data_IF_589417587506
#
_entry.id   IF_589417587506
#
_cell.length_a   1.000
_cell.length_b   1.000
_cell.length_c   1.000
_cell.angle_alpha   90.00
_cell.angle_beta   90.00
_cell.angle_gamma   90.00
#
_symmetry.space_group_name_H-M   'P 1'
#
loop_
_entity.id
_entity.type
_entity.pdbx_description
1 polymer ?
#
# COMPACT_ATOMS: atom_id res chain seq x y z
N UNK A 1 4.71 11.23 -12.38
CA UNK A 1 4.99 10.32 -11.67
C UNK A 1 3.49 10.00 -10.91
N UNK A 2 2.59 9.05 -11.28
CA UNK A 2 1.20 9.29 -10.62
C UNK A 2 1.21 7.64 -10.21
N UNK A 3 0.44 7.15 -9.46
CA UNK A 3 -0.50 5.43 -9.61
C UNK A 3 -0.78 4.77 -10.44
N UNK A 4 -0.87 5.47 -12.01
CA UNK A 4 -1.15 5.61 -12.88
C UNK A 4 -0.03 5.17 -13.68
N UNK A 5 1.05 5.59 -13.69
CA UNK A 5 2.05 5.61 -14.60
C UNK A 5 2.62 4.21 -14.20
N UNK A 6 2.69 3.67 -12.64
CA UNK A 6 2.56 2.33 -12.54
C UNK A 6 2.48 1.23 -12.60
N UNK A 7 0.89 1.52 -12.98
CA UNK A 7 0.45 0.44 -13.61
C UNK A 7 0.75 0.59 -14.88
N UNK A 8 0.87 1.51 -15.93
CA UNK A 8 1.02 2.02 -17.51
C UNK A 8 2.33 0.75 -17.41
N UNK A 9 3.67 0.85 -16.50
CA UNK A 9 5.32 0.67 -16.98
C UNK A 9 4.75 -0.79 -16.30
N UNK A 10 3.78 -1.67 -15.68
CA UNK A 10 3.95 -2.57 -15.12
C UNK A 10 3.88 -3.93 -17.03
N UNK A 11 2.47 -2.84 -17.59
CA UNK A 11 2.54 -3.87 -18.78
C UNK A 11 1.27 -4.37 -18.70
N UNK A 12 0.92 -5.34 -19.74
CA UNK A 12 -0.41 -6.08 -20.00
C UNK A 12 -0.60 -7.12 -18.71
N UNK A 13 -1.62 -6.72 -18.46
CA UNK A 13 -2.82 -8.02 -17.63
C UNK A 13 -2.87 -9.46 -18.86
N UNK A 14 -2.47 -9.72 -18.86
CA UNK A 14 -2.98 -10.88 -20.30
C UNK A 14 -3.55 -12.06 -19.40
N UNK A 15 -4.79 -12.26 -20.44
CA UNK A 15 -5.65 -13.41 -19.82
C UNK A 15 -4.57 -14.79 -20.15
N UNK A 16 -4.77 -15.75 -19.17
CA UNK A 16 -4.22 -16.96 -19.17
C UNK A 16 -3.07 -17.18 -19.07
N UNK A 17 -2.21 -16.02 -18.31
CA UNK A 17 -0.87 -16.02 -17.45
C UNK A 17 -0.98 -17.58 -16.83
N UNK A 18 0.69 -17.80 -17.16
CA UNK A 18 1.07 -19.21 -16.47
C UNK A 18 1.14 -18.38 -14.83
N UNK A 19 1.88 -19.96 -13.81
CA UNK A 19 1.51 -19.10 -12.30
C UNK A 19 3.29 -18.15 -12.01
N UNK A 20 3.98 -18.15 -13.01
CA UNK A 20 4.91 -17.71 -13.16
C UNK A 20 5.17 -16.34 -13.67
N UNK A 21 4.04 -16.36 -14.77
CA UNK A 21 4.02 -15.03 -15.20
C UNK A 21 2.84 -13.83 -14.35
N UNK A 22 1.69 -14.49 -13.84
CA UNK A 22 0.74 -14.27 -12.61
C UNK A 22 1.64 -13.57 -11.13
N UNK A 23 2.70 -14.34 -11.18
CA UNK A 23 3.68 -13.70 -10.07
C UNK A 23 4.72 -12.66 -10.36
N UNK A 24 5.03 -12.79 -11.45
CA UNK A 24 5.97 -11.84 -11.97
C UNK A 24 5.35 -10.77 -12.78
N UNK A 25 3.85 -10.57 -12.98
CA UNK A 25 3.23 -9.19 -12.94
C UNK A 25 2.61 -8.49 -11.38
N UNK A 26 2.81 -9.43 -10.26
CA UNK A 26 2.18 -8.93 -9.34
C UNK A 26 3.38 -8.48 -8.78
N UNK A 27 4.62 -8.77 -8.80
CA UNK A 27 6.14 -8.33 -8.31
C UNK A 27 6.23 -6.88 -9.02
N UNK A 28 6.67 -7.01 -10.32
CA UNK A 28 6.53 -5.96 -10.81
C UNK A 28 5.42 -4.74 -10.86
N UNK A 29 4.31 -5.02 -10.51
CA UNK A 29 3.22 -4.11 -10.01
C UNK A 29 3.95 -2.89 -8.83
N UNK A 30 3.76 -4.06 -7.76
CA UNK A 30 3.98 -3.74 -6.53
C UNK A 30 5.77 -2.73 -6.58
N UNK A 31 6.21 -3.22 -7.06
CA UNK A 31 7.72 -2.53 -7.19
C UNK A 31 7.25 -1.40 -8.12
N UNK A 32 6.78 -1.19 -9.09
CA UNK A 32 6.51 0.65 -9.71
C UNK A 32 5.40 1.11 -8.95
N UNK A 33 5.05 0.79 -8.08
CA UNK A 33 3.81 1.35 -7.32
C UNK A 33 4.82 1.82 -6.10
N UNK A 34 5.54 1.07 -5.46
CA UNK A 34 6.51 1.52 -4.28
C UNK A 34 7.15 2.56 -4.79
N UNK A 35 7.97 2.87 -6.09
CA UNK A 35 8.49 4.04 -6.98
C UNK A 35 7.93 5.31 -6.88
N UNK A 36 6.28 4.77 -7.20
CA UNK A 36 5.30 6.02 -7.25
C UNK A 36 4.95 6.89 -5.86
N UNK A 37 4.64 5.70 -4.63
CA UNK A 37 4.39 5.84 -3.54
C UNK A 37 5.38 6.96 -3.22
N UNK A 38 6.56 6.54 -2.93
CA UNK A 38 7.66 7.03 -2.57
C UNK A 38 7.96 8.45 -3.36
N UNK A 39 7.78 8.56 -4.53
CA UNK A 39 7.44 10.09 -4.95
C UNK A 39 6.70 10.55 -4.53
N UNK A 40 6.03 10.56 -4.79
CA UNK A 40 4.63 11.22 -3.75
C UNK A 40 4.38 11.27 -2.28
N UNK A 41 5.19 10.86 -1.42
CA UNK A 41 5.44 10.93 -0.36
C UNK A 41 6.47 12.01 0.05
N UNK A 42 7.62 11.75 -0.97
CA UNK A 42 8.76 13.26 -0.87
C UNK A 42 8.22 14.07 -1.62
N UNK A 43 7.05 14.25 -2.38
CA UNK A 43 6.34 15.76 -2.83
C UNK A 43 5.42 16.13 -1.75
N UNK A 44 5.41 15.56 -0.56
CA UNK A 44 4.46 15.95 0.67
C UNK A 44 5.62 16.12 2.01
N UNK A 45 6.69 16.06 1.39
CA UNK A 45 7.90 16.45 2.49
C UNK A 45 8.47 15.30 3.08
N UNK A 46 8.42 14.00 2.68
CA UNK A 46 9.38 12.75 2.71
C UNK A 46 10.58 12.69 2.21
N UNK A 47 11.53 13.86 2.14
CA UNK A 47 13.07 13.80 1.31
C UNK A 47 13.13 12.80 1.46
N UNK A 48 13.61 11.82 2.71
CA UNK A 48 14.58 10.65 2.59
C UNK A 48 13.62 8.95 2.24
N UNK A 49 12.67 9.41 2.06
CA UNK A 49 11.62 7.94 2.17
C UNK A 49 12.51 7.60 1.01
N UNK A 50 12.54 5.70 1.13
CA UNK A 50 12.65 5.03 0.28
C UNK A 50 11.38 3.83 -0.32
N UNK A 51 11.97 3.75 -1.52
CA UNK A 51 13.27 3.86 -2.25
C UNK A 51 13.05 5.01 -3.40
N UNK A 52 14.28 5.04 -3.58
CA UNK A 52 14.90 6.43 -4.10
C UNK A 52 14.87 5.63 -5.64
N UNK A 53 14.89 6.69 -6.94
CA UNK A 53 15.50 5.86 -7.98
C UNK A 53 17.17 5.50 -7.99
N UNK A 54 17.10 4.76 -8.94
CA UNK A 54 18.86 3.88 -8.53
C UNK A 54 19.24 3.76 -7.71
N UNK A 55 18.85 3.86 -6.92
CA UNK A 55 19.07 3.41 -5.18
C UNK A 55 18.67 2.02 -4.87
N UNK A 56 19.22 1.59 -3.74
CA UNK A 56 18.54 0.18 -3.23
C UNK A 56 17.06 0.20 -3.20
N UNK A 57 16.37 -0.95 -3.57
CA UNK A 57 14.89 -1.27 -3.77
C UNK A 57 14.02 -1.21 -1.91
N UNK A 58 13.78 -2.51 -1.74
CA UNK A 58 12.67 -2.06 -0.23
C UNK A 58 13.91 -2.04 0.93
N UNK A 59 13.71 -1.83 2.00
CA UNK A 59 14.63 -1.23 2.77
C UNK A 59 14.10 -2.88 3.88
N UNK A 60 15.32 -3.57 4.62
CA UNK A 60 15.31 -4.47 5.31
C UNK A 60 15.71 -4.22 6.68
N UNK A 61 14.09 -4.10 7.26
CA UNK A 61 14.35 -3.97 8.98
C UNK A 61 14.29 -5.55 9.74
N UNK A 62 15.31 -5.10 11.17
CA UNK A 62 14.99 -6.39 12.18
C UNK A 62 13.43 -6.23 13.02
N UNK A 63 12.28 -6.79 12.68
CA UNK A 63 10.98 -6.67 13.41
C UNK A 63 10.86 -7.38 14.35
N UNK A 64 10.00 -7.46 15.54
CA UNK A 64 9.51 -8.34 16.57
C UNK A 64 9.62 -9.79 16.48
N UNK A 65 9.20 -10.50 15.28
CA UNK A 65 9.08 -11.75 15.07
C UNK A 65 10.10 -12.21 13.99
N UNK A 66 10.96 -10.94 13.68
CA UNK A 66 12.11 -11.80 12.35
C UNK A 66 12.34 -9.99 11.87
N UNK A 67 13.69 -10.50 10.63
CA UNK A 67 13.45 -9.41 9.67
C UNK A 67 12.66 -9.47 8.36
N UNK A 68 11.90 -8.20 8.57
CA UNK A 68 10.86 -8.04 7.09
C UNK A 68 11.44 -6.79 6.35
N UNK A 69 10.90 -7.07 5.14
CA UNK A 69 11.51 -6.18 3.79
C UNK A 69 9.79 -4.93 3.75
N UNK A 70 10.39 -4.07 3.56
CA UNK A 70 9.17 -2.82 2.88
C UNK A 70 9.30 -2.12 2.06
N UNK A 71 8.11 -2.40 1.55
CA UNK A 71 7.88 -1.84 0.32
C UNK A 71 8.07 -0.16 0.29
N UNK A 72 7.59 0.55 1.42
CA UNK A 72 8.15 1.95 1.16
C UNK A 72 8.09 2.33 2.50
N UNK A 73 9.79 2.65 3.15
CA UNK A 73 9.86 3.52 3.98
C UNK A 73 10.29 4.91 4.43
N UNK A 74 10.48 5.42 5.31
CA UNK A 74 11.30 6.68 5.59
C UNK A 74 11.88 6.24 7.28
N UNK A 75 12.54 6.26 7.74
CA UNK A 75 13.54 5.98 8.87
C UNK A 75 14.86 6.80 8.68
N UNK A 76 14.67 6.71 10.50
CA UNK A 76 16.79 7.44 10.61
C UNK A 76 17.37 6.42 11.18
N UNK A 77 18.88 6.72 11.80
CA UNK A 77 19.70 6.29 12.33
C UNK A 77 19.48 5.91 13.98
N UNK A 78 18.96 7.18 14.28
CA UNK A 78 17.86 7.41 15.29
C UNK A 78 16.92 6.61 16.16
N UNK A 79 15.82 6.66 15.58
CA UNK A 79 14.21 6.40 16.17
C UNK A 79 14.00 5.26 14.84
N UNK A 80 15.18 4.50 13.96
CA UNK A 80 15.19 3.19 13.33
C UNK A 80 13.31 3.61 11.81
N UNK A 81 12.30 3.05 12.33
CA UNK A 81 11.22 2.92 11.23
C UNK A 81 10.28 4.09 11.64
N UNK A 82 9.99 4.88 11.09
CA UNK A 82 8.84 6.15 11.24
C UNK A 82 7.91 5.85 10.62
N UNK A 83 7.99 5.76 9.52
CA UNK A 83 6.86 5.00 8.46
C UNK A 83 7.79 4.26 7.68
N UNK A 84 6.11 3.12 7.61
CA UNK A 84 5.87 2.08 6.61
C UNK A 84 4.84 1.87 5.42
N UNK A 85 4.83 2.25 4.59
CA UNK A 85 3.50 1.54 3.72
C UNK A 85 3.97 0.25 2.84
N UNK A 86 2.96 -0.71 2.92
CA UNK A 86 2.85 -2.14 2.92
C UNK A 86 2.13 -1.91 1.57
N UNK A 87 2.97 -2.49 0.43
CA UNK A 87 1.61 -2.53 -1.07
C UNK A 87 1.69 -4.25 -1.23
N UNK A 88 0.42 -4.56 -1.21
CA UNK A 88 0.07 -6.02 -1.84
C UNK A 88 -1.12 -5.92 -3.31
N UNK A 89 -1.03 -6.92 -3.85
CA UNK A 89 -1.99 -7.09 -5.03
C UNK A 89 -2.23 -8.45 -5.16
N UNK A 90 -3.75 -8.39 -5.62
CA UNK A 90 -3.99 -9.87 -6.53
C UNK A 90 -4.39 -9.44 -7.98
N UNK A 91 -3.83 -9.84 -8.68
CA UNK A 91 -3.90 -9.48 -10.07
C UNK A 91 -4.68 -10.31 -10.99
N UNK A 92 -5.26 -11.72 -10.18
CA UNK A 92 -5.37 -13.00 -11.52
C UNK A 92 -6.41 -13.33 -10.78
N UNK A 93 -7.13 -14.04 -11.35
CA UNK A 93 -8.65 -14.66 -11.17
C UNK A 93 -7.96 -16.03 -11.08
N UNK A 94 -9.03 -16.48 -10.15
CA UNK A 94 -10.29 -16.20 -9.13
C UNK A 94 -9.47 -15.15 -8.03
N UNK A 95 -10.20 -13.95 -8.08
CA UNK A 95 -9.18 -13.09 -7.53
C UNK A 95 -9.14 -13.12 -5.94
N UNK A 96 -10.53 -13.99 -5.70
CA UNK A 96 -10.72 -14.47 -3.95
C UNK A 96 -10.41 -15.66 -3.59
N UNK A 97 -9.45 -16.24 -4.01
CA UNK A 97 -8.53 -17.40 -3.58
C UNK A 97 -7.68 -17.04 -2.52
N UNK A 98 -7.43 -16.08 -2.97
CA UNK A 98 -6.01 -15.68 -2.12
C UNK A 98 -6.11 -14.28 -1.07
N UNK A 99 -7.14 -14.14 -0.95
CA UNK A 99 -7.47 -12.47 -0.15
C UNK A 99 -6.99 -13.18 1.37
N UNK A 100 -7.66 -14.52 1.65
CA UNK A 100 -7.54 -14.49 3.07
C UNK A 100 -5.87 -14.59 3.94
N UNK A 101 -5.33 -15.23 2.79
CA UNK A 101 -3.66 -15.66 2.53
C UNK A 101 -3.22 -14.46 3.10
N UNK A 102 -3.48 -13.18 1.88
CA UNK A 102 -2.75 -11.68 1.89
C UNK A 102 -3.28 -11.02 2.50
N UNK A 103 -4.29 -11.38 3.78
CA UNK A 103 -5.20 -10.84 4.77
C UNK A 103 -4.10 -10.94 6.14
N UNK A 104 -3.67 -11.80 6.16
CA UNK A 104 -2.78 -12.68 7.16
C UNK A 104 -1.23 -12.31 7.07
N UNK A 105 -1.00 -12.06 5.94
CA UNK A 105 0.49 -11.85 5.62
C UNK A 105 0.35 -9.98 5.75
N UNK A 106 -0.65 -9.71 5.44
CA UNK A 106 -0.41 -7.88 6.23
C UNK A 106 -0.67 -8.08 7.92
N UNK A 107 -1.62 -8.55 8.59
CA UNK A 107 -1.77 -8.72 9.76
C UNK A 107 -0.03 -8.81 10.46
N UNK A 108 -0.08 -10.18 9.80
CA UNK A 108 1.50 -10.37 9.85
C UNK A 108 2.96 -8.87 9.94
N UNK A 109 2.73 -8.40 8.95
CA UNK A 109 3.67 -7.69 8.87
C UNK A 109 3.34 -6.44 9.49
N UNK A 110 1.86 -6.15 10.00
CA UNK A 110 1.74 -5.24 10.65
C UNK A 110 2.47 -5.46 12.17
N UNK A 111 1.72 -6.81 12.80
CA UNK A 111 2.28 -6.99 13.96
C UNK A 111 3.74 -7.24 14.05
N UNK A 112 4.57 -7.57 13.24
CA UNK A 112 6.09 -7.91 13.12
C UNK A 112 6.73 -6.50 12.94
N UNK A 113 6.39 -4.98 12.49
CA UNK A 113 6.58 -4.00 12.35
C UNK A 113 6.11 -3.32 14.09
N UNK A 114 5.00 -3.26 14.00
CA UNK A 114 5.20 -2.77 15.75
C UNK A 114 5.59 -2.84 16.86
N UNK A 115 5.70 -4.89 17.13
CA UNK A 115 6.14 -5.35 17.94
C UNK A 115 7.71 -4.46 18.42
N UNK A 116 8.78 -3.74 17.14
CA UNK A 116 10.21 -3.56 17.17
C UNK A 116 9.61 -2.03 17.57
N UNK A 117 8.80 -1.58 16.28
CA UNK A 117 8.90 0.46 16.57
C UNK A 117 7.44 0.28 16.79
N UNK A 118 6.92 0.46 17.91
CA UNK A 118 5.52 0.47 18.69
C UNK A 118 4.95 2.07 17.86
N UNK A 119 5.79 3.41 17.57
CA UNK A 119 5.50 4.53 17.01
C UNK A 119 5.64 4.94 15.88
N UNK A 120 6.53 3.77 15.50
CA UNK A 120 5.69 3.53 13.59
C UNK A 120 4.86 3.84 13.48
N UNK A 121 4.12 4.64 12.32
CA UNK A 121 3.13 4.64 11.49
C UNK A 121 3.19 3.55 10.21
N UNK A 122 2.38 2.53 10.19
CA UNK A 122 2.45 1.74 9.36
C UNK A 122 1.19 1.82 8.34
N UNK A 123 1.10 1.78 7.20
CA UNK A 123 0.00 1.90 6.29
C UNK A 123 -0.02 0.70 5.32
N UNK A 124 -0.83 0.84 4.71
CA UNK A 124 -0.99 -0.59 3.47
C UNK A 124 -2.01 0.44 2.34
N UNK A 125 -1.31 -0.22 1.01
CA UNK A 125 -1.99 -0.17 0.03
C UNK A 125 -2.26 -1.45 -0.83
N UNK A 126 -3.45 -1.60 -0.87
CA UNK A 126 -3.61 -3.28 -1.59
C UNK A 126 -4.55 -3.17 -2.86
N UNK A 127 -3.70 -3.43 -4.24
CA UNK A 127 -4.31 -3.27 -5.37
C UNK A 127 -5.20 -4.31 -6.15
N UNK A 128 -5.89 -3.92 -6.96
CA UNK A 128 -7.18 -5.28 -7.49
C UNK A 128 -7.28 -4.23 -8.59
N UNK A 129 -7.31 -5.85 -9.73
CA UNK A 129 -7.49 -4.89 -11.21
C UNK A 129 -9.47 -5.13 -11.20
N UNK A 130 -9.46 -4.08 -12.27
CA UNK A 130 -11.25 -3.39 -12.46
C UNK A 130 -12.44 -4.96 -12.28
N UNK A 131 -11.20 -6.32 -12.77
CA UNK A 131 -12.01 -7.61 -13.03
C UNK A 131 -12.40 -8.08 -11.72
N UNK A 132 -11.84 -7.75 -10.59
CA UNK A 132 -11.84 -8.17 -9.68
C UNK A 132 -13.50 -7.21 -8.87
N UNK A 133 -14.24 -6.35 -8.57
CA UNK A 133 -14.99 -5.65 -8.72
C UNK A 133 -16.42 -5.83 -9.44
N UNK A 134 -15.80 -7.00 -11.01
CA UNK A 134 -17.14 -7.42 -11.75
C UNK A 134 -16.86 -8.94 -11.71
N UNK A 135 -16.43 -9.53 -10.36
CA UNK A 135 -16.22 -10.87 -10.68
C UNK A 135 -17.28 -11.21 -9.73
N UNK A 136 -18.72 -10.87 -10.03
CA UNK A 136 -19.43 -11.56 -9.20
C UNK A 136 -20.24 -13.28 -9.92
N UNK A 137 -20.73 -13.65 -8.70
CA UNK A 137 -21.45 -14.63 -9.86
C UNK A 137 -23.15 -15.66 -8.59
N UNK A 138 -23.60 -16.18 -9.37
CA UNK A 138 -25.11 -16.72 -8.51
C UNK A 138 -24.51 -16.89 -7.14
N UNK A 139 -23.27 -17.33 -6.65
CA UNK A 139 -23.45 -17.81 -5.56
C UNK A 139 -22.05 -16.69 -4.61
N UNK A 140 -22.28 -15.39 -5.55
CA UNK A 140 -21.01 -14.82 -4.86
C UNK A 140 -21.98 -13.20 -5.70
N UNK A 141 -22.22 -13.06 -5.00
CA UNK A 141 -23.42 -11.26 -4.68
C UNK A 141 -22.49 -9.63 -4.37
N UNK A 142 -21.42 -10.36 -3.72
CA UNK A 142 -20.36 -9.33 -3.57
C UNK A 142 -19.17 -9.49 -4.19
N UNK A 143 -18.18 -8.66 -4.99
CA UNK A 143 -16.90 -8.51 -5.73
C UNK A 143 -16.05 -8.99 -4.80
N UNK A 144 -15.02 -9.39 -5.17
CA UNK A 144 -13.98 -9.42 -4.37
C UNK A 144 -13.30 -8.22 -3.98
N UNK A 145 -13.38 -7.43 -5.11
CA UNK A 145 -13.26 -6.26 -3.90
C UNK A 145 -13.85 -5.20 -2.83
N UNK A 146 -15.05 -5.23 -3.72
CA UNK A 146 -15.75 -5.18 -2.02
C UNK A 146 -15.89 -5.57 -1.03
N UNK A 147 -15.37 -6.84 -1.12
CA UNK A 147 -15.43 -8.27 0.30
C UNK A 147 -13.87 -7.60 0.66
N UNK A 148 -13.05 -7.28 -0.05
CA UNK A 148 -11.86 -6.79 0.25
C UNK A 148 -11.59 -5.61 0.98
N UNK A 149 -12.53 -4.06 0.73
CA UNK A 149 -12.84 -3.59 1.72
C UNK A 149 -13.60 -3.95 2.80
N UNK A 150 -14.46 -4.55 3.27
CA UNK A 150 -15.17 -4.99 4.23
C UNK A 150 -14.19 -5.59 5.00
N UNK A 151 -13.34 -6.70 4.61
CA UNK A 151 -12.18 -7.17 5.60
C UNK A 151 -11.33 -6.30 5.81
N UNK A 152 -10.51 -5.13 4.96
CA UNK A 152 -9.49 -4.49 5.57
C UNK A 152 -10.19 -3.28 6.44
N UNK A 153 -10.95 -3.07 6.49
CA UNK A 153 -12.07 -2.26 7.29
C UNK A 153 -11.64 -2.33 8.70
N UNK A 154 -11.50 -3.78 9.06
CA UNK A 154 -11.36 -4.73 10.52
C UNK A 154 -9.92 -4.73 10.98
N UNK A 155 -9.17 -4.11 10.20
CA UNK A 155 -7.58 -4.10 10.38
C UNK A 155 -7.13 -2.47 10.40
N UNK A 156 -7.89 -1.75 10.09
CA UNK A 156 -7.66 -0.04 9.73
C UNK A 156 -7.68 0.73 10.92
N UNK A 157 -7.37 2.06 11.14
CA UNK A 157 -7.41 3.16 12.31
C UNK A 157 -6.84 3.04 13.41
N UNK A 158 -5.67 1.98 13.52
CA UNK A 158 -4.72 2.26 14.58
C UNK A 158 -4.69 3.12 15.17
N UNK A 159 -4.56 3.64 16.30
CA UNK A 159 -4.18 5.01 16.71
C UNK A 159 -3.03 5.56 17.67
N UNK A 160 -2.94 4.29 18.68
CA UNK A 160 -2.42 4.00 19.62
C UNK A 160 -1.36 2.72 19.56
N UNK A 161 -0.34 3.06 20.42
CA UNK A 161 0.85 2.17 20.26
C UNK A 161 0.12 1.08 21.46
N UNK A 162 -0.61 1.18 21.89
CA UNK A 162 -1.72 -0.05 22.54
C UNK A 162 -2.93 -0.65 22.12
N UNK A 163 -3.23 -0.17 20.86
CA UNK A 163 -4.21 -0.86 19.99
C UNK A 163 -3.39 -2.08 19.37
N UNK A 164 -4.72 -2.92 19.12
CA UNK A 164 -4.04 -4.33 18.99
C UNK A 164 -2.60 -4.38 17.27
N UNK A 165 -1.65 -5.21 17.40
CA UNK A 165 -0.95 -4.53 16.76
C UNK A 165 -0.53 -4.91 15.44
N UNK A 166 -1.58 -5.65 14.87
CA UNK A 166 -2.58 -6.21 13.68
C UNK A 166 -3.13 -5.03 12.93
N UNK A 167 -3.51 -4.19 13.36
CA UNK A 167 -4.02 -2.99 13.05
C UNK A 167 -3.10 -2.04 11.95
N UNK A 168 -3.54 -1.59 11.05
CA UNK A 168 -2.93 -0.54 10.27
C UNK A 168 -3.11 1.03 10.88
N UNK A 169 -2.36 2.05 10.59
CA UNK A 169 -2.81 3.76 11.40
C UNK A 169 -4.03 3.96 9.58
N UNK A 170 -3.46 3.50 8.40
CA UNK A 170 -4.16 3.46 7.51
C UNK A 170 -4.61 2.16 6.45
N UNK A 171 -5.43 1.69 6.18
CA UNK A 171 -5.33 0.90 4.62
C UNK A 171 -6.09 1.44 3.57
N UNK A 172 -5.66 1.48 2.76
CA UNK A 172 -6.26 2.14 1.39
C UNK A 172 -6.25 1.02 0.23
N UNK A 173 -7.53 0.76 -0.60
CA UNK A 173 -7.28 0.30 -1.54
C UNK A 173 -7.12 0.52 -2.96
N UNK A 174 -6.52 -0.02 -4.19
CA UNK A 174 -6.85 0.82 -5.24
C UNK A 174 -7.26 -0.39 -6.68
N UNK A 175 -8.42 0.31 -6.66
CA UNK A 175 -8.46 -0.65 -8.22
C UNK A 175 -8.13 0.09 -9.55
N UNK A 176 -7.71 -0.36 -9.88
CA UNK A 176 -7.21 0.00 -11.58
C UNK A 176 -7.35 -0.81 -12.79
N UNK A 177 -7.94 -0.11 -13.92
CA UNK A 177 -7.74 -0.88 -15.40
C UNK A 177 -6.49 -1.30 -15.69
N UNK A 178 -6.12 -2.43 -15.90
CA UNK A 178 -4.82 -2.69 -16.34
C UNK A 178 -4.46 -1.79 -17.96
N UNK A 179 -3.12 -1.83 -17.78
CA UNK A 179 -2.76 -1.59 -19.53
C UNK A 179 -3.18 -2.88 -20.45
N UNK A 180 -4.13 -2.01 -21.57
CA UNK A 180 -4.33 -3.34 -22.67
C UNK A 180 -3.42 -2.44 -23.91
N UNK A 181 -2.61 -2.79 -24.60
CA UNK A 181 -2.42 -2.09 -26.15
C UNK A 181 -3.51 -1.57 -27.28
N UNK A 182 -4.12 -3.16 -26.77
CA UNK A 182 -5.83 -2.69 -27.66
C UNK A 182 -6.74 -2.72 -26.82
N UNK A 183 -6.93 -2.47 -25.92
CA UNK A 183 -8.06 -2.40 -24.98
C UNK A 183 -8.14 -0.61 -24.72
N UNK A 184 -9.18 -0.85 -23.29
CA UNK A 184 -9.49 0.18 -22.43
C UNK A 184 -8.55 0.83 -22.03
N UNK A 185 -8.40 1.91 -22.17
CA UNK A 185 -7.28 2.95 -21.21
C UNK A 185 -7.25 2.60 -20.24
N UNK A 186 -6.24 2.75 -19.73
CA UNK A 186 -5.55 2.28 -18.04
C UNK A 186 -5.99 3.99 -17.42
N UNK A 187 -6.60 3.40 -15.62
CA UNK A 187 -7.00 4.42 -14.74
C UNK A 187 -6.41 3.39 -13.36
N UNK A 188 -6.65 4.48 -12.51
CA UNK A 188 -6.99 4.15 -11.19
C UNK A 188 -7.60 4.28 -10.54
N UNK A 189 -8.40 4.18 -9.00
CA UNK A 189 -9.30 4.80 -8.09
C UNK A 189 -8.53 4.36 -6.68
N UNK A 190 -8.24 5.33 -5.75
CA UNK A 190 -8.08 4.62 -4.33
C UNK A 190 -9.22 4.97 -3.76
N UNK A 191 -8.91 4.12 -2.64
CA UNK A 191 -10.17 3.95 -2.01
C UNK A 191 -9.95 3.43 -0.12
N UNK A 192 -10.49 4.75 1.03
CA UNK A 192 -10.02 4.44 2.29
C UNK A 192 -10.92 3.23 2.93
N UNK A 193 -10.40 2.06 3.18
CA UNK A 193 -10.99 1.36 3.88
C UNK A 193 -12.24 1.24 4.91
N UNK A 194 -12.04 2.52 6.18
CA UNK A 194 -12.46 2.84 7.12
C UNK A 194 -13.45 3.25 6.77
N UNK A 195 -13.48 4.57 6.00
CA UNK A 195 -14.42 5.63 5.30
C UNK A 195 -15.35 4.88 3.76
N UNK A 196 -14.51 3.86 3.09
CA UNK A 196 -15.34 3.94 1.97
C UNK A 196 -15.12 4.61 1.18
N UNK A 197 -14.99 5.96 0.56
CA UNK A 197 -14.81 7.18 -0.02
C UNK A 197 -13.43 6.88 -0.97
N UNK A 198 -13.85 7.31 -2.41
CA UNK A 198 -13.08 7.63 -3.06
C UNK A 198 -12.06 8.89 -2.46
N UNK A 199 -10.60 8.82 -3.15
CA UNK A 199 -9.71 10.01 -2.61
C UNK A 199 -9.15 10.26 -3.71
N UNK A 200 -8.44 11.04 -4.16
CA UNK A 200 -7.56 11.46 -4.76
C UNK A 200 -6.08 10.87 -4.50
N UNK A 201 -5.06 10.46 -5.45
CA UNK A 201 -3.56 10.78 -5.38
C UNK A 201 -2.76 11.60 -4.12
N UNK A 202 -3.18 12.99 -4.21
CA UNK A 202 -2.83 14.04 -3.28
C UNK A 202 -3.64 14.15 -2.09
N UNK A 203 -5.28 13.27 -1.77
CA UNK A 203 -5.74 13.52 -0.29
C UNK A 203 -5.02 11.83 -0.11
N UNK A 204 -4.78 11.29 -0.45
CA UNK A 204 -4.01 9.62 -0.04
C UNK A 204 -2.90 10.33 0.86
N UNK A 205 -1.60 11.45 -0.12
CA UNK A 205 -0.40 11.51 0.17
C UNK A 205 -0.34 12.23 1.41
N UNK A 206 -1.79 13.70 1.53
CA UNK A 206 -1.87 14.18 2.86
C UNK A 206 -1.87 13.70 3.87
N UNK A 207 -3.17 12.61 3.39
CA UNK A 207 -3.96 12.16 4.66
C UNK A 207 -2.46 11.32 5.41
N UNK A 208 -1.37 10.43 4.70
CA UNK A 208 -0.17 9.56 5.07
C UNK A 208 0.63 10.50 6.13
N UNK A 209 0.77 11.82 5.31
CA UNK A 209 1.78 12.98 6.10
C UNK A 209 0.81 13.16 7.70
N UNK A 210 -0.40 13.69 7.45
CA UNK A 210 -0.98 14.23 8.65
C UNK A 210 -1.27 13.07 9.49
N UNK A 211 -1.18 11.71 9.04
CA UNK A 211 -1.42 10.73 10.79
C UNK A 211 0.13 10.55 11.11
N UNK A 212 1.21 10.63 10.07
CA UNK A 212 2.81 10.84 10.55
C UNK A 212 3.16 11.93 11.42
N UNK A 213 2.65 13.02 11.17
CA UNK A 213 2.86 13.80 11.91
C UNK A 213 2.15 14.56 13.19
N UNK A 214 0.70 13.75 13.53
CA UNK A 214 0.10 13.62 14.52
C UNK A 214 1.01 12.62 15.50
N UNK A 215 1.21 11.71 14.77
CA UNK A 215 1.88 10.46 16.04
C UNK A 215 3.30 11.27 16.14
N UNK A 216 3.95 11.75 15.20
CA UNK A 216 5.68 12.52 15.33
C UNK A 216 5.67 13.97 15.45
N UNK A 217 4.85 14.78 16.88
CA UNK A 217 4.84 15.98 16.32
C UNK A 217 6.21 16.70 16.76
N UNK A 218 7.16 15.95 17.02
CA UNK A 218 8.67 16.39 17.36
C UNK A 218 9.02 16.43 15.79
N UNK A 219 8.55 15.79 14.82
CA UNK A 219 9.59 15.40 13.55
C UNK A 219 8.60 15.72 12.55
N UNK A 220 8.12 17.08 12.39
CA UNK A 220 6.77 17.35 11.56
C UNK A 220 7.29 17.19 9.78
N UNK A 221 6.66 16.38 9.13
CA UNK A 221 7.11 17.05 7.84
C UNK A 221 6.03 17.46 7.19
N UNK A 222 7.05 18.23 6.04
CA UNK A 222 5.94 19.44 5.48
C UNK A 222 5.89 20.80 6.01
N UNK A 223 6.24 21.26 6.62
CA UNK A 223 6.03 22.71 7.06
C UNK A 223 7.63 23.37 6.61
N UNK A 224 7.41 23.77 5.90
CA UNK A 224 8.39 25.15 5.77
C UNK A 224 8.24 25.94 6.42
N UNK A 225 8.47 26.39 7.74
CA UNK A 225 8.87 27.39 8.43
C UNK A 225 9.54 26.84 9.81
N UNK A 226 10.87 26.67 9.16
CA UNK A 226 11.92 26.91 10.16
C UNK A 226 13.42 27.33 9.29
N UNK A 227 12.98 28.69 8.70
CA UNK A 227 14.01 29.77 9.29
C UNK A 227 13.95 30.22 10.53
N UNK A 228 15.34 30.36 11.11
CA UNK A 228 15.93 30.92 11.52
C UNK A 228 16.72 30.11 12.32
#
# INVERSE_FOLDING_TARGET
>A
MSLLDAVVQTGPLLPGLSQAGKKRYSEVLSKNLAYEVAAGLRAVGFSSIKPVEGGPGEEAFQGGLGPKKVDVAYSDERHGLLLAVSIKSINAAPYGKNLKNRFADLCTEAITLHLRFPYSVVCALFAFPAGADEDLTEGREKSTFSRANDLFATITGRKQYTDPGEKFEDVTTMLFQPFDPNGTQPWVRLYNCQTRKEMSENDYYAMIRDIYNARNPHLIVGDENSED
#
